data_IF_658509244038
#
_entry.id   IF_658509244038
#
_cell.length_a   1.000
_cell.length_b   1.000
_cell.length_c   1.000
_cell.angle_alpha   90.00
_cell.angle_beta   90.00
_cell.angle_gamma   90.00
#
_symmetry.space_group_name_H-M   'P 1'
#
loop_
_entity.id
_entity.type
_entity.pdbx_description
1 polymer ?
#
# COMPACT_ATOMS: atom_id res chain seq x y z
N UNK A 1 8.14 -21.43 3.48
CA UNK A 1 7.84 -19.82 3.97
C UNK A 1 6.19 -20.08 3.42
N UNK A 2 5.19 -19.88 4.65
CA UNK A 2 3.67 -20.53 3.91
C UNK A 2 3.23 -18.29 3.62
N UNK A 3 2.79 -18.72 2.50
CA UNK A 3 1.86 -17.54 2.42
C UNK A 3 1.16 -16.70 2.86
N UNK A 4 0.94 -15.48 3.63
CA UNK A 4 0.14 -14.96 4.21
C UNK A 4 -0.93 -14.96 3.81
N UNK A 5 -2.60 -15.32 5.11
CA UNK A 5 -3.26 -15.06 5.10
C UNK A 5 -4.02 -14.13 4.98
N UNK A 6 -5.19 -13.14 4.38
CA UNK A 6 -5.38 -11.65 4.50
C UNK A 6 -6.97 -11.91 4.71
N UNK A 7 -7.52 -11.26 6.08
CA UNK A 7 -8.55 -11.61 6.75
C UNK A 7 -9.81 -10.74 5.84
N UNK A 8 -9.15 -9.51 5.08
CA UNK A 8 -9.72 -8.13 4.46
C UNK A 8 -10.41 -9.28 3.23
N UNK A 9 -9.92 -10.00 2.88
CA UNK A 9 -10.52 -10.72 1.95
C UNK A 9 -12.15 -11.48 2.31
N UNK A 10 -12.52 -11.23 3.55
CA UNK A 10 -13.60 -12.08 3.95
C UNK A 10 -14.67 -11.14 4.85
N UNK A 11 -14.22 -9.45 4.79
CA UNK A 11 -15.02 -8.73 4.96
C UNK A 11 -15.46 -8.28 4.27
N UNK A 12 -17.17 -7.81 4.24
CA UNK A 12 -18.35 -7.83 3.79
C UNK A 12 -18.35 -6.58 2.81
N UNK A 13 -17.22 -5.38 3.09
CA UNK A 13 -17.12 -4.38 2.45
C UNK A 13 -15.92 -4.71 1.22
N UNK A 14 -15.26 -5.60 0.84
CA UNK A 14 -14.20 -6.61 -0.09
C UNK A 14 -14.90 -7.18 -0.55
N UNK A 15 -16.02 -8.35 0.29
CA UNK A 15 -16.45 -8.98 -0.59
C UNK A 15 -17.89 -8.84 -1.52
N UNK A 16 -18.77 -7.87 -1.30
CA UNK A 16 -19.20 -6.95 -2.23
C UNK A 16 -18.89 -7.18 -3.68
N UNK A 17 -17.61 -6.37 -3.77
CA UNK A 17 -16.79 -6.58 -4.88
C UNK A 17 -15.75 -7.34 -5.62
N UNK A 18 -16.41 -8.68 -5.24
CA UNK A 18 -15.56 -10.05 -5.59
C UNK A 18 -16.19 -10.69 -6.94
N UNK A 19 -17.20 -9.84 -7.48
CA UNK A 19 -17.56 -10.24 -8.90
C UNK A 19 -17.36 -9.39 -9.80
N UNK A 20 -16.87 -8.11 -9.35
CA UNK A 20 -16.28 -6.71 -10.23
C UNK A 20 -15.12 -7.64 -10.82
N UNK A 21 -14.79 -7.25 -12.43
CA UNK A 21 -14.04 -7.27 -13.34
C UNK A 21 -12.70 -6.60 -12.86
N UNK A 22 -11.46 -6.61 -13.49
CA UNK A 22 -10.57 -5.78 -12.60
C UNK A 22 -10.58 -4.60 -13.54
N UNK A 23 -11.20 -4.44 -14.45
CA UNK A 23 -11.09 -3.07 -15.25
C UNK A 23 -12.22 -2.19 -14.36
N UNK A 24 -12.73 -2.96 -13.64
CA UNK A 24 -14.02 -2.31 -13.00
C UNK A 24 -13.45 -1.54 -11.66
N UNK A 25 -12.77 -2.51 -11.16
CA UNK A 25 -11.72 -2.18 -9.96
C UNK A 25 -10.99 -0.96 -10.43
N UNK A 26 -10.38 -1.52 -11.10
CA UNK A 26 -9.11 -0.53 -11.52
C UNK A 26 -9.75 1.43 -11.56
N UNK A 27 -11.00 1.15 -12.69
CA UNK A 27 -11.77 2.76 -12.95
C UNK A 27 -12.28 3.17 -11.67
N UNK A 28 -12.77 2.08 -10.90
CA UNK A 28 -13.36 2.64 -9.09
C UNK A 28 -12.32 3.19 -8.25
N UNK A 29 -11.06 2.35 -8.43
CA UNK A 29 -9.94 3.10 -7.52
C UNK A 29 -9.41 4.24 -8.19
N UNK A 30 -9.69 4.60 -9.59
CA UNK A 30 -9.12 5.96 -9.88
C UNK A 30 -9.84 6.90 -9.68
N UNK A 31 -11.32 6.73 -10.11
CA UNK A 31 -12.41 7.98 -9.41
C UNK A 31 -12.84 8.20 -8.35
N UNK A 32 -12.58 7.23 -6.98
CA UNK A 32 -12.76 7.24 -6.06
C UNK A 32 -11.29 6.33 -5.19
N UNK A 33 -10.19 7.46 -5.26
CA UNK A 33 -8.96 7.41 -4.59
C UNK A 33 -8.93 7.43 -2.88
N UNK A 34 -9.96 8.09 -2.11
CA UNK A 34 -10.46 8.42 -1.14
C UNK A 34 -11.46 6.83 -0.25
N UNK A 35 -11.55 5.91 -1.74
CA UNK A 35 -12.32 4.78 -1.10
C UNK A 35 -11.42 3.38 -1.31
N UNK A 36 -11.07 3.44 0.00
CA UNK A 36 -9.84 2.03 0.15
C UNK A 36 -10.54 1.11 -0.48
N UNK A 37 -11.60 0.81 0.14
CA UNK A 37 -12.62 -0.85 -0.78
C UNK A 37 -11.78 -1.06 -1.43
N UNK A 38 -11.50 -0.46 -2.94
CA UNK A 38 -11.20 -0.78 -4.50
C UNK A 38 -9.76 -1.47 -4.19
N UNK A 39 -8.97 -0.93 -3.72
CA UNK A 39 -7.46 -1.08 -3.89
C UNK A 39 -7.54 -2.25 -2.86
N UNK A 40 -8.27 -2.46 -1.39
CA UNK A 40 -8.18 -3.60 -0.77
C UNK A 40 -8.63 -4.60 -1.80
N UNK A 41 -9.52 -4.80 -2.70
CA UNK A 41 -10.25 -5.89 -3.14
C UNK A 41 -9.32 -6.13 -4.02
N UNK A 42 -8.43 -5.18 -5.13
CA UNK A 42 -7.24 -5.32 -6.07
C UNK A 42 -5.99 -6.35 -4.96
N UNK A 43 -5.78 -5.80 -3.88
CA UNK A 43 -4.93 -6.82 -3.12
C UNK A 43 -5.63 -7.74 -2.56
N UNK A 44 -6.61 -8.02 -2.28
CA UNK A 44 -6.76 -9.40 -1.93
C UNK A 44 -6.64 -10.21 -3.03
N UNK A 45 -7.27 -10.08 -4.23
CA UNK A 45 -6.89 -10.89 -5.34
C UNK A 45 -5.47 -10.75 -5.68
N UNK A 46 -4.41 -10.31 -5.73
CA UNK A 46 -3.55 -10.48 -6.23
C UNK A 46 -2.57 -11.01 -5.09
N UNK A 47 -2.86 -10.56 -3.69
CA UNK A 47 -1.97 -10.77 -3.13
C UNK A 47 -0.97 -11.88 -3.06
N UNK A 48 -1.78 -12.98 -3.12
CA UNK A 48 -0.99 -14.32 -3.00
C UNK A 48 -0.17 -14.60 -3.86
N UNK A 49 -0.74 -14.39 -5.20
CA UNK A 49 0.73 -14.32 -6.56
C UNK A 49 2.18 -13.16 -6.25
N UNK A 50 1.52 -11.86 -5.73
CA UNK A 50 2.62 -11.31 -5.61
C UNK A 50 3.57 -11.72 -4.47
N UNK A 51 3.18 -12.47 -3.29
CA UNK A 51 3.86 -12.95 -2.19
C UNK A 51 4.50 -13.97 -2.28
N UNK A 52 4.18 -14.96 -3.54
CA UNK A 52 4.81 -16.14 -3.99
C UNK A 52 5.90 -15.61 -4.68
N UNK A 53 5.59 -14.80 -5.63
CA UNK A 53 7.17 -14.26 -6.40
C UNK A 53 8.12 -13.34 -5.64
N UNK A 54 7.86 -12.90 -4.32
CA UNK A 54 9.09 -12.16 -3.45
C UNK A 54 9.40 -13.14 -2.53
N UNK A 55 8.92 -14.41 -2.01
CA UNK A 55 9.59 -14.89 -1.23
C UNK A 55 10.80 -16.27 -1.67
N UNK A 56 10.88 -16.46 -3.00
CA UNK A 56 11.68 -17.04 -3.36
C UNK A 56 13.14 -16.13 -3.60
N UNK A 57 12.96 -14.38 -3.13
CA UNK A 57 14.24 -13.41 -3.93
C UNK A 57 14.75 -12.72 -2.16
N UNK A 58 13.56 -12.60 -1.69
CA UNK A 58 14.16 -12.28 -0.01
C UNK A 58 14.50 -13.07 0.69
N UNK A 59 15.89 -12.71 1.56
CA UNK A 59 16.76 -13.21 2.50
C UNK A 59 15.84 -14.25 3.34
N UNK A 60 15.25 -13.43 4.10
CA UNK A 60 14.36 -13.76 5.39
C UNK A 60 12.95 -12.81 5.03
N UNK A 61 12.05 -13.98 6.09
CA UNK A 61 10.13 -13.50 6.17
C UNK A 61 10.52 -11.95 6.12
N UNK A 62 11.08 -11.10 7.04
CA UNK A 62 10.77 -10.29 7.87
C UNK A 62 11.63 -9.19 6.45
N UNK A 63 12.10 -9.83 5.33
CA UNK A 63 12.67 -8.73 4.56
C UNK A 63 11.67 -9.06 3.70
N UNK A 64 11.08 -10.22 3.17
CA UNK A 64 10.13 -10.12 2.72
C UNK A 64 8.55 -9.98 2.38
N UNK A 65 7.94 -9.51 3.94
CA UNK A 65 7.20 -8.93 4.35
C UNK A 65 7.50 -7.16 4.31
N UNK A 66 8.60 -6.74 4.53
CA UNK A 66 8.41 -5.60 3.80
C UNK A 66 9.03 -5.08 2.15
N UNK A 67 9.14 -5.89 1.66
CA UNK A 67 9.53 -6.15 0.66
C UNK A 67 8.33 -6.44 0.06
N UNK A 68 7.29 -6.57 0.36
CA UNK A 68 5.96 -6.98 -0.64
C UNK A 68 5.06 -5.86 -0.10
N UNK A 69 5.49 -5.29 1.21
CA UNK A 69 4.64 -3.98 1.46
C UNK A 69 5.18 -2.96 0.32
N UNK A 70 6.26 -2.99 0.46
CA UNK A 70 7.28 -1.53 -0.25
C UNK A 70 6.33 -1.64 -1.61
N UNK A 71 6.64 -3.09 -2.73
CA UNK A 71 6.11 -3.30 -3.84
C UNK A 71 4.53 -3.17 -4.04
N UNK A 72 3.94 -3.36 -2.98
CA UNK A 72 2.15 -2.92 -2.91
C UNK A 72 2.17 -0.92 -2.78
N UNK A 73 2.94 -0.21 -1.99
CA UNK A 73 2.96 0.48 -2.02
C UNK A 73 3.38 1.60 -3.04
N UNK A 74 4.41 0.84 -3.71
CA UNK A 74 4.44 1.17 -5.52
C UNK A 74 3.48 1.20 -6.54
N UNK A 75 2.18 0.19 -6.32
CA UNK A 75 1.61 -0.21 -7.12
C UNK A 75 0.57 0.21 -6.84
N UNK A 76 0.47 1.05 -5.30
CA UNK A 76 -0.92 1.77 -4.96
C UNK A 76 -0.69 2.99 -5.84
N UNK A 77 0.45 3.60 -6.08
CA UNK A 77 0.98 5.10 -6.58
C UNK A 77 0.92 4.93 -7.99
N UNK A 78 1.04 3.90 -8.75
CA UNK A 78 1.05 3.84 -10.30
C UNK A 78 -0.43 3.27 -10.66
N UNK A 79 -1.39 2.27 -10.15
CA UNK A 79 -2.52 2.45 -10.33
C UNK A 79 -2.91 3.45 -10.76
N UNK A 80 -3.06 5.06 -10.15
CA UNK A 80 -4.19 5.82 -9.81
C UNK A 80 -3.68 6.57 -11.16
N UNK A 81 -2.65 5.97 -12.40
CA UNK A 81 -2.46 6.55 -13.74
C UNK A 81 -2.78 5.28 -15.16
N UNK A 82 -2.53 4.25 -14.14
CA UNK A 82 -2.81 3.15 -15.28
C UNK A 82 -3.90 2.98 -16.20
N UNK A 83 -3.47 2.63 -17.06
CA UNK A 83 -4.46 3.14 -18.49
C UNK A 83 -4.13 1.34 -19.37
N UNK A 84 -5.08 0.39 -19.39
CA UNK A 84 -4.85 -1.04 -19.63
C UNK A 84 -5.68 -0.89 -21.28
N UNK A 85 -6.07 0.66 -21.62
CA UNK A 85 -6.76 0.69 -23.13
C UNK A 85 -5.45 0.65 -24.17
N UNK A 86 -4.22 1.16 -23.49
CA UNK A 86 -3.17 1.60 -24.36
C UNK A 86 -2.46 0.09 -25.46
N UNK A 87 -2.73 -0.57 -25.64
CA UNK A 87 -2.63 -2.47 -26.38
C UNK A 87 -4.53 -2.33 -27.34
N UNK A 88 -5.38 -1.82 -27.17
CA UNK A 88 -6.42 -2.33 -28.09
C UNK A 88 -5.69 -1.79 -29.66
N UNK A 89 -5.73 -2.83 -30.75
CA UNK A 89 -5.20 -2.14 -31.99
C UNK A 89 -6.37 -1.28 -32.40
N UNK A 90 -6.05 -0.40 -32.89
CA UNK A 90 -6.81 0.71 -33.55
C UNK A 90 -7.44 -0.24 -34.84
N UNK A 91 -8.46 -0.39 -34.73
CA UNK A 91 -9.34 -1.02 -36.16
C UNK A 91 -9.10 -0.10 -37.45
N UNK A 92 -7.66 -0.63 -37.68
CA UNK A 92 -7.19 -0.19 -38.88
C UNK A 92 -8.49 -1.08 -40.10
N UNK A 93 -9.21 -1.23 -40.94
CA UNK A 93 -9.70 -1.65 -41.80
C UNK A 93 -9.19 -2.44 -42.65
N UNK A 94 -9.09 -4.03 -42.50
CA UNK A 94 -8.72 -5.12 -42.97
C UNK A 94 -9.49 -6.22 -42.79
N UNK A 95 -10.10 -6.36 -43.98
CA UNK A 95 -10.58 -7.97 -44.26
C UNK A 95 -9.20 -8.84 -44.50
N UNK A 96 -9.39 -9.87 -43.86
CA UNK A 96 -8.93 -11.10 -43.62
C UNK A 96 -9.11 -12.02 -42.30
N UNK A 97 -10.33 -13.66 -42.89
CA UNK A 97 -9.95 -14.90 -42.37
C UNK A 97 -9.76 -15.27 -41.61
N UNK A 98 -10.62 -15.52 -40.80
CA UNK A 98 -10.41 -16.19 -38.87
C UNK A 98 -9.65 -17.47 -38.77
N UNK A 99 -8.65 -17.25 -37.83
CA UNK A 99 -8.52 -18.57 -37.13
C UNK A 99 -8.29 -17.80 -35.61
N UNK A 100 -9.49 -18.54 -35.04
CA UNK A 100 -9.39 -18.60 -33.37
C UNK A 100 -8.48 -19.11 -33.03
N UNK A 101 -7.38 -18.21 -32.38
CA UNK A 101 -6.52 -18.28 -31.20
C UNK A 101 -5.52 -16.88 -31.60
N UNK A 102 -5.88 -15.82 -31.50
CA UNK A 102 -5.17 -14.54 -31.20
C UNK A 102 -5.43 -14.42 -30.01
N UNK A 103 -4.92 -14.58 -28.94
CA UNK A 103 -4.58 -14.04 -27.94
C UNK A 103 -3.66 -13.29 -27.97
N UNK A 104 -4.46 -11.68 -28.58
CA UNK A 104 -4.21 -10.58 -28.50
C UNK A 104 -3.24 -10.26 -27.01
N UNK A 105 -2.29 -9.72 -26.81
CA UNK A 105 -1.29 -9.30 -25.53
C UNK A 105 -2.23 -8.20 -24.91
N UNK A 106 -3.70 -8.48 -24.30
CA UNK A 106 -4.16 -7.36 -23.94
C UNK A 106 -3.35 -7.37 -22.52
N UNK A 107 -2.94 -6.21 -21.82
CA UNK A 107 -2.10 -5.81 -21.00
C UNK A 107 -3.07 -6.15 -19.55
N UNK A 108 -3.81 -7.24 -19.05
CA UNK A 108 -3.93 -7.77 -18.23
C UNK A 108 -3.86 -7.12 -16.71
N UNK A 109 -4.45 -6.67 -15.85
CA UNK A 109 -4.08 -6.22 -14.73
C UNK A 109 -3.10 -7.21 -13.75
N UNK A 110 -3.12 -8.10 -14.09
CA UNK A 110 -2.39 -9.50 -13.29
C UNK A 110 -1.26 -9.07 -14.30
N UNK A 111 -0.78 -9.45 -15.64
CA UNK A 111 0.31 -9.89 -16.01
C UNK A 111 0.75 -8.02 -16.04
N UNK A 112 0.48 -7.26 -15.93
CA UNK A 112 0.87 -5.70 -15.37
C UNK A 112 1.38 -6.20 -13.72
N UNK A 113 0.50 -6.66 -12.84
CA UNK A 113 1.04 -6.56 -11.50
C UNK A 113 2.48 -7.31 -11.03
N UNK A 114 2.51 -8.52 -12.29
CA UNK A 114 3.48 -9.49 -12.38
C UNK A 114 4.99 -8.45 -12.81
N UNK A 115 4.56 -7.76 -13.67
CA UNK A 115 5.83 -7.33 -14.64
C UNK A 115 6.32 -6.31 -13.33
N UNK A 116 5.21 -5.44 -12.88
CA UNK A 116 6.01 -4.51 -11.79
C UNK A 116 6.33 -5.14 -10.54
N UNK A 117 5.99 -6.39 -10.17
CA UNK A 117 6.55 -6.90 -8.88
C UNK A 117 7.60 -7.11 -9.76
N UNK A 118 8.40 -8.05 -10.41
CA UNK A 118 9.44 -8.31 -11.45
C UNK A 118 10.16 -6.80 -10.92
N UNK A 119 10.04 -5.68 -11.48
CA UNK A 119 10.76 -4.72 -11.95
C UNK A 119 11.23 -4.16 -10.44
N UNK A 120 10.40 -4.01 -9.56
CA UNK A 120 10.54 -3.66 -8.10
C UNK A 120 11.67 -4.80 -7.40
N UNK A 121 11.33 -6.38 -7.57
CA UNK A 121 12.09 -7.14 -6.77
C UNK A 121 13.35 -6.95 -7.35
N UNK A 122 14.27 -6.40 -8.46
CA UNK A 122 15.18 -6.10 -9.36
C UNK A 122 15.87 -5.00 -8.97
N UNK A 123 15.34 -3.89 -8.45
CA UNK A 123 15.62 -2.62 -8.12
C UNK A 123 15.64 -2.67 -6.56
N UNK A 124 15.43 -3.60 -6.01
CA UNK A 124 14.90 -3.27 -4.62
C UNK A 124 16.14 -3.62 -3.44
N UNK A 125 16.80 -2.23 -2.71
CA UNK A 125 17.96 -2.25 -1.63
C UNK A 125 17.60 -2.60 -0.43
N UNK A 126 17.04 -3.86 0.20
CA UNK A 126 16.84 -3.89 1.30
C UNK A 126 17.58 -4.02 2.15
N UNK A 127 17.04 -2.95 3.28
CA UNK A 127 17.71 -2.83 5.06
C UNK A 127 18.02 -4.01 5.75
N UNK A 128 19.04 -4.31 6.68
CA UNK A 128 19.38 -5.35 7.26
C UNK A 128 18.04 -5.49 8.06
N UNK A 129 17.71 -6.67 8.33
CA UNK A 129 16.34 -6.93 9.27
C UNK A 129 16.27 -6.44 10.75
N UNK A 130 17.95 -5.85 11.16
CA UNK A 130 17.31 -5.23 12.65
C UNK A 130 17.02 -4.16 12.35
N UNK A 131 17.00 -3.45 11.15
CA UNK A 131 16.31 -1.77 10.63
C UNK A 131 14.95 -1.78 10.45
N UNK A 132 14.53 -3.10 9.97
CA UNK A 132 13.19 -2.95 9.45
C UNK A 132 12.17 -3.18 11.18
N UNK A 133 11.15 -1.98 10.93
CA UNK A 133 10.06 -1.92 12.13
C UNK A 133 8.59 -2.00 11.21
N UNK A 134 8.96 -3.05 10.43
CA UNK A 134 7.36 -2.99 9.73
C UNK A 134 6.96 -4.03 10.45
N UNK A 135 5.45 -4.46 10.48
CA UNK A 135 4.75 -6.02 10.78
C UNK A 135 3.96 -5.73 9.49
N UNK A 136 3.66 -6.92 8.63
CA UNK A 136 2.46 -7.12 7.81
C UNK A 136 1.05 -7.43 8.47
N UNK A 137 1.60 -8.15 9.87
CA UNK A 137 0.61 -8.43 10.83
C UNK A 137 -0.42 -7.43 11.27
N UNK A 138 0.31 -6.40 11.42
CA UNK A 138 0.05 -4.99 12.29
C UNK A 138 -0.69 -3.75 11.06
N UNK A 139 -0.28 -4.03 10.37
CA UNK A 139 -0.33 -3.30 8.84
C UNK A 139 -0.14 -3.55 7.83
N UNK A 140 -1.35 -4.83 7.23
CA UNK A 140 -1.68 -5.13 5.58
C UNK A 140 -1.28 -3.66 4.88
N UNK A 141 -0.21 -4.40 3.39
CA UNK A 141 -0.15 -2.91 2.67
C UNK A 141 -1.29 -2.12 2.38
N UNK A 142 -2.65 -2.54 2.05
CA UNK A 142 -3.48 -1.55 1.95
C UNK A 142 -3.35 -0.58 2.90
N UNK A 143 -3.59 -0.69 4.22
CA UNK A 143 -3.63 -0.28 5.38
C UNK A 143 -2.83 0.53 5.52
N UNK A 144 -1.60 0.13 5.24
CA UNK A 144 -0.17 1.31 5.46
C UNK A 144 0.11 2.41 4.05
N UNK A 145 -0.59 1.62 3.01
CA UNK A 145 -0.85 2.81 2.05
C UNK A 145 -1.49 4.09 2.47
N UNK A 146 -2.36 3.84 3.09
CA UNK A 146 -3.53 5.12 3.34
C UNK A 146 -3.02 5.74 4.65
N UNK A 147 -2.27 4.86 5.79
CA UNK A 147 -1.30 5.39 6.40
C UNK A 147 -0.07 6.33 6.64
N UNK A 148 0.26 6.21 5.32
CA UNK A 148 1.43 6.81 4.44
C UNK A 148 0.77 7.92 4.20
N UNK A 149 -0.26 8.39 3.07
CA UNK A 149 -0.87 9.25 2.78
C UNK A 149 -0.96 9.83 4.02
N UNK A 150 -2.07 9.73 4.77
CA UNK A 150 -2.65 10.30 5.95
C UNK A 150 -1.24 11.20 6.57
N UNK A 151 0.01 10.43 7.10
CA UNK A 151 1.61 11.28 7.88
C UNK A 151 1.59 12.13 6.75
N UNK A 152 1.36 12.24 5.52
CA UNK A 152 1.88 12.95 4.43
C UNK A 152 0.85 14.54 4.94
N UNK A 153 -0.34 14.49 5.22
CA UNK A 153 -0.80 15.43 5.61
C UNK A 153 -0.52 16.46 7.04
N UNK A 154 0.46 15.67 7.73
CA UNK A 154 0.66 16.29 9.01
C UNK A 154 2.13 16.65 8.82
N UNK A 155 2.08 18.14 9.45
CA UNK A 155 3.36 18.75 8.95
C UNK A 155 4.54 18.17 9.85
N UNK A 156 5.73 18.43 9.41
CA UNK A 156 7.06 17.82 9.12
C UNK A 156 7.38 17.48 10.75
N UNK A 157 7.11 18.57 11.57
CA UNK A 157 7.29 18.14 13.02
C UNK A 157 6.37 17.28 13.66
N UNK A 158 4.93 17.39 13.24
CA UNK A 158 3.76 16.51 13.92
C UNK A 158 4.28 15.34 13.53
N UNK A 159 4.82 15.01 11.35
CA UNK A 159 5.20 13.36 11.45
C UNK A 159 6.18 12.85 12.08
N UNK A 160 7.04 13.79 12.45
CA UNK A 160 8.47 13.16 13.22
C UNK A 160 7.86 12.36 14.17
N UNK A 161 7.29 13.53 15.20
CA UNK A 161 6.60 13.09 16.47
C UNK A 161 5.77 12.14 16.55
N UNK A 162 5.11 12.23 15.64
CA UNK A 162 4.56 10.92 15.74
C UNK A 162 5.11 9.42 15.16
N UNK A 163 6.08 9.20 14.39
CA UNK A 163 6.80 8.62 13.97
C UNK A 163 7.50 8.15 15.41
N UNK A 164 8.28 8.58 15.43
CA UNK A 164 9.47 8.57 16.56
C UNK A 164 8.70 8.13 17.95
N UNK A 165 7.16 8.64 18.60
CA UNK A 165 6.37 7.64 19.52
C UNK A 165 6.11 7.07 19.41
N UNK A 166 5.37 6.58 17.67
CA UNK A 166 4.48 5.50 17.56
C UNK A 166 5.34 4.01 16.81
N UNK A 167 6.31 4.24 16.13
CA UNK A 167 7.03 3.36 15.88
C UNK A 167 8.58 2.95 15.98
N UNK A 168 8.95 3.65 17.04
CA UNK A 168 10.63 3.81 17.73
C UNK A 168 10.82 4.00 19.31
N UNK A 169 9.15 3.77 19.58
CA UNK A 169 8.61 4.21 21.36
C UNK A 169 9.54 5.03 21.93
N UNK A 170 9.97 5.91 20.95
CA UNK A 170 11.07 7.03 22.05
C UNK A 170 9.40 8.03 23.08
N UNK A 171 10.73 8.37 23.73
CA UNK A 171 9.54 9.04 25.28
C UNK A 171 9.33 10.47 24.61
N UNK A 172 8.28 11.18 25.05
CA UNK A 172 8.26 12.40 24.97
C UNK A 172 9.42 13.00 25.25
N UNK A 173 10.07 13.08 26.61
CA UNK A 173 11.31 13.55 26.54
C UNK A 173 12.71 13.36 25.71
N UNK A 174 12.99 11.80 24.94
CA UNK A 174 13.54 11.56 24.18
C UNK A 174 13.48 12.48 22.91
N UNK A 175 12.31 12.29 22.57
CA UNK A 175 11.71 13.47 21.10
C UNK A 175 12.12 14.69 21.24
N UNK A 176 11.80 15.57 22.30
CA UNK A 176 12.03 16.84 22.43
C UNK A 176 13.74 17.12 22.48
N UNK A 177 14.27 16.31 23.47
CA UNK A 177 16.13 16.64 23.19
C UNK A 177 16.80 16.28 22.13
N UNK A 178 15.85 15.57 20.99
CA UNK A 178 16.69 15.52 19.51
C UNK A 178 15.98 16.28 19.14
N UNK A 179 15.15 17.19 18.77
CA UNK A 179 14.26 18.12 18.77
C UNK A 179 15.43 19.19 18.95
N UNK A 180 15.57 19.23 20.26
CA UNK A 180 16.39 20.80 20.46
C UNK A 180 17.69 20.74 20.21
N UNK A 181 18.52 19.73 20.06
CA UNK A 181 19.99 19.31 19.28
C UNK A 181 19.54 19.90 18.16
N UNK A 182 18.44 19.82 17.12
CA UNK A 182 18.43 19.99 15.90
C UNK A 182 17.63 21.66 15.86
N UNK A 183 17.84 22.26 17.15
CA UNK A 183 17.34 23.93 17.13
C UNK A 183 16.30 24.05 17.58
N UNK A 184 15.06 23.45 17.41
CA UNK A 184 13.54 23.41 17.72
C UNK A 184 13.59 23.72 19.07
N UNK A 185 12.90 24.94 19.66
CA UNK A 185 12.48 24.95 20.96
C UNK A 185 11.06 24.58 21.45
N UNK A 186 11.23 22.89 21.90
CA UNK A 186 10.57 22.43 22.05
C UNK A 186 10.39 21.51 23.37
N UNK A 187 9.00 21.57 24.26
CA UNK A 187 9.46 20.85 25.74
C UNK A 187 8.55 19.90 25.62
N UNK A 188 9.00 18.80 26.35
CA UNK A 188 8.39 17.25 26.66
C UNK A 188 6.80 17.01 26.32
N UNK A 189 6.25 18.27 27.36
CA UNK A 189 5.26 18.97 27.33
C UNK A 189 4.64 19.65 26.10
N UNK A 190 4.97 19.89 25.13
CA UNK A 190 4.97 20.66 23.68
C UNK A 190 4.93 19.54 22.72
N UNK A 191 6.01 18.51 23.24
CA UNK A 191 5.55 16.79 22.59
C UNK A 191 4.08 16.14 23.03
N UNK A 192 3.74 15.96 23.41
CA UNK A 192 2.69 15.44 23.98
C UNK A 192 1.48 16.33 23.69
N UNK A 193 1.60 17.89 23.42
CA UNK A 193 0.47 18.37 23.20
C UNK A 193 0.46 18.23 21.45
N UNK A 194 1.29 17.73 20.78
CA UNK A 194 1.61 17.90 19.26
C UNK A 194 1.31 16.50 18.90
N UNK A 195 1.65 15.41 19.86
CA UNK A 195 1.20 13.72 19.69
C UNK A 195 -0.33 13.94 19.88
N UNK A 196 -1.35 14.16 20.24
CA UNK A 196 -2.75 13.94 20.21
C UNK A 196 -3.14 14.32 19.20
N UNK A 197 -3.37 15.75 19.33
CA UNK A 197 -3.91 16.57 17.84
C UNK A 197 -3.66 15.29 16.44
N UNK A 198 -2.01 15.13 16.57
CA UNK A 198 -1.58 14.69 14.82
C UNK A 198 -2.07 13.51 14.63
N UNK A 199 -2.22 12.59 15.88
CA UNK A 199 -2.83 10.95 16.04
C UNK A 199 -4.28 11.05 15.56
N UNK A 200 -5.22 11.87 16.13
CA UNK A 200 -6.60 12.39 15.85
C UNK A 200 -6.55 12.72 14.34
N UNK A 201 -5.60 13.62 13.68
CA UNK A 201 -5.78 14.22 12.50
C UNK A 201 -5.22 13.03 11.78
N UNK A 202 -4.81 12.18 11.83
CA UNK A 202 -3.92 10.97 11.08
C UNK A 202 -5.20 10.05 11.12
N UNK A 203 -6.15 9.59 11.97
CA UNK A 203 -7.39 9.10 12.10
C UNK A 203 -8.60 9.61 11.31
N UNK A 204 -8.41 10.74 11.76
CA UNK A 204 -9.61 10.82 10.87
C UNK A 204 -9.25 11.35 9.04
N UNK A 205 -8.00 11.39 8.81
CA UNK A 205 -7.55 11.43 7.32
C UNK A 205 -7.63 10.04 6.16
N UNK A 206 -7.92 8.75 7.56
CA UNK A 206 -7.92 8.19 7.12
C UNK A 206 -9.62 7.40 5.93
N UNK A 207 -9.86 6.70 4.68
CA UNK A 207 -11.01 6.40 4.64
C UNK A 207 -11.76 5.85 5.66
N UNK A 208 -12.87 5.99 5.35
CA UNK A 208 -14.45 5.38 6.09
C UNK A 208 -14.35 4.28 6.17
N UNK A 209 -13.79 3.47 4.76
CA UNK A 209 -13.85 1.77 4.78
C UNK A 209 -12.79 1.24 5.00
N UNK A 210 -11.40 2.12 4.96
CA UNK A 210 -10.24 1.44 5.98
C UNK A 210 -10.56 1.49 7.43
N UNK A 211 -11.14 1.95 8.10
CA UNK A 211 -11.38 2.17 9.44
C UNK A 211 -12.22 0.81 9.88
N UNK A 212 -13.26 0.79 9.03
CA UNK A 212 -14.72 -0.30 8.85
C UNK A 212 -13.29 -1.57 8.54
N UNK A 213 -12.97 -1.71 7.90
CA UNK A 213 -12.22 -2.81 7.63
C UNK A 213 -10.63 -3.55 8.40
N UNK A 214 -10.00 -2.41 8.92
CA UNK A 214 -8.54 -2.54 9.70
C UNK A 214 -8.59 -2.43 11.19
N UNK A 215 -9.86 -1.17 11.52
CA UNK A 215 -10.16 -0.92 13.23
C UNK A 215 -11.09 -0.98 13.31
N UNK A 216 -12.23 -0.84 13.17
CA UNK A 216 -13.29 -1.50 13.61
C UNK A 216 -13.08 -2.97 14.44
N UNK A 217 -13.04 -2.91 15.80
CA UNK A 217 -12.96 -4.12 16.58
C UNK A 217 -14.19 -4.26 16.72
#
# INVERSE_FOLDING_TARGET
>A
VQVPSFSEAYHPVVKALSTQSDRELLMLYQRHPDEGKYFTAIFCRYSQIIYTLIQHTAKSPVQADYLFALIWRHIFHELKSLDLRQNEPTNGNGNGNGNLHDESPYLSLQNWLINMTALCINQAELPPVESIRYSLKAAPPPLWCYLQQALDLLSPLQRFIVLMSQTFHWSEGRIAAYLQAEGEMISPADVSKQLKPACAKLEASLPEDIHQIYLAA
#
